data_IF_242302665718
#
_entry.id   IF_242302665718
#
_cell.length_a   1.000
_cell.length_b   1.000
_cell.length_c   1.000
_cell.angle_alpha   90.00
_cell.angle_beta   90.00
_cell.angle_gamma   90.00
#
_symmetry.space_group_name_H-M   'P 1'
#
loop_
_entity.id
_entity.type
_entity.pdbx_description
1 polymer ?
#
# COMPACT_ATOMS: atom_id res chain seq x y z
N UNK A 1 -2.52 12.56 4.33
CA UNK A 1 -3.22 11.18 4.59
C UNK A 1 -3.97 10.50 3.45
N UNK A 2 -3.32 9.28 2.53
CA UNK A 2 -3.62 9.44 1.71
C UNK A 2 -4.66 7.94 1.94
N UNK A 3 -5.76 7.91 1.65
CA UNK A 3 -7.04 7.00 1.84
C UNK A 3 -7.53 6.39 0.67
N UNK A 4 -6.69 5.41 0.13
CA UNK A 4 -7.18 5.18 -0.80
C UNK A 4 -7.98 3.69 -0.60
N UNK A 5 -9.37 4.15 -0.91
CA UNK A 5 -10.17 2.72 -0.37
C UNK A 5 -10.21 1.45 -1.81
N UNK A 6 -9.34 0.84 -1.94
CA UNK A 6 -9.39 -0.19 -2.67
C UNK A 6 -10.92 -1.21 -3.04
N UNK A 7 -12.00 -1.23 -3.83
CA UNK A 7 -13.01 -1.86 -3.76
C UNK A 7 -12.87 -3.48 -3.58
N UNK A 8 -12.36 -4.37 -2.76
CA UNK A 8 -12.75 -5.58 -2.96
C UNK A 8 -14.24 -6.03 -3.11
N UNK A 9 -14.14 -6.17 -4.58
CA UNK A 9 -15.15 -7.35 -5.25
C UNK A 9 -14.56 -8.14 -4.70
N UNK A 10 -14.99 -9.30 -4.19
CA UNK A 10 -14.80 -10.45 -3.38
C UNK A 10 -15.53 -11.46 -4.92
N UNK A 11 -14.64 -12.30 -5.43
CA UNK A 11 -15.21 -13.10 -6.10
C UNK A 11 -16.90 -13.57 -6.37
N UNK A 12 -17.83 -13.32 -6.86
CA UNK A 12 -18.57 -13.84 -7.08
C UNK A 12 -19.01 -15.15 -8.24
N UNK A 13 -18.69 -15.98 -7.45
CA UNK A 13 -18.21 -17.34 -8.04
C UNK A 13 -19.69 -17.66 -8.40
N UNK A 14 -20.43 -17.87 -9.67
CA UNK A 14 -21.40 -17.96 -10.05
C UNK A 14 -21.54 -19.26 -10.45
N UNK A 15 -22.04 -19.94 -8.65
CA UNK A 15 -22.90 -21.26 -8.82
C UNK A 15 -23.93 -21.60 -9.66
N UNK A 16 -23.65 -22.36 -10.98
CA UNK A 16 -24.64 -23.13 -11.26
C UNK A 16 -25.41 -23.86 -10.22
N UNK A 17 -26.38 -23.79 -10.39
CA UNK A 17 -27.17 -24.40 -9.54
C UNK A 17 -27.89 -26.13 -10.11
N UNK A 18 -26.95 -26.67 -8.68
CA UNK A 18 -27.61 -28.27 -9.07
C UNK A 18 -28.92 -28.82 -8.48
N UNK A 19 -29.36 -28.84 -9.28
CA UNK A 19 -31.12 -29.49 -8.84
C UNK A 19 -30.77 -30.87 -9.20
N UNK A 20 -30.52 -31.80 -8.19
CA UNK A 20 -31.66 -32.67 -8.04
C UNK A 20 -31.33 -33.89 -7.26
N UNK A 21 -32.92 -34.32 -6.72
CA UNK A 21 -32.56 -35.61 -5.88
C UNK A 21 -32.12 -35.89 -4.25
N UNK A 22 -33.64 -35.23 -3.75
CA UNK A 22 -34.23 -36.34 -2.47
C UNK A 22 -33.27 -37.34 -1.74
N UNK A 23 -32.75 -36.95 -0.78
CA UNK A 23 -32.06 -37.68 0.23
C UNK A 23 -32.39 -36.87 1.73
N UNK A 24 -33.29 -37.49 2.98
CA UNK A 24 -33.63 -36.86 3.82
C UNK A 24 -32.30 -36.15 4.30
N UNK A 25 -32.80 -35.20 5.65
CA UNK A 25 -31.67 -34.13 5.64
C UNK A 25 -30.79 -35.04 6.98
N UNK A 26 -29.90 -35.27 6.47
CA UNK A 26 -28.72 -35.44 7.45
C UNK A 26 -28.80 -34.38 8.45
N UNK A 27 -29.13 -34.20 9.89
CA UNK A 27 -29.03 -33.10 10.41
C UNK A 27 -27.48 -33.29 10.79
N UNK A 28 -26.80 -33.22 10.21
CA UNK A 28 -25.28 -32.82 10.18
C UNK A 28 -25.65 -31.44 10.98
N UNK A 29 -24.89 -31.24 12.46
CA UNK A 29 -24.62 -29.93 12.87
C UNK A 29 -23.89 -29.18 11.93
N UNK A 30 -24.74 -27.42 11.39
CA UNK A 30 -23.99 -26.83 10.46
C UNK A 30 -23.06 -26.33 11.48
N UNK A 31 -21.48 -26.35 11.02
CA UNK A 31 -20.87 -25.92 11.77
C UNK A 31 -20.51 -24.55 11.00
N UNK A 32 -20.61 -23.49 11.67
CA UNK A 32 -20.29 -22.22 11.52
C UNK A 32 -19.33 -21.49 12.32
N UNK A 33 -18.51 -20.50 11.79
CA UNK A 33 -17.44 -20.16 12.21
C UNK A 33 -17.28 -18.19 11.70
N UNK A 34 -16.45 -17.79 12.71
CA UNK A 34 -16.19 -16.37 12.44
C UNK A 34 -14.67 -16.02 12.59
N UNK A 35 -14.38 -15.71 11.47
CA UNK A 35 -12.73 -14.16 11.62
C UNK A 35 -12.84 -12.95 11.69
N UNK A 36 -11.92 -12.46 12.34
CA UNK A 36 -11.79 -11.65 13.01
C UNK A 36 -10.98 -10.76 12.32
N UNK A 37 -11.36 -10.19 11.19
CA UNK A 37 -11.30 -9.81 10.08
C UNK A 37 -9.90 -8.44 10.57
N UNK A 38 -10.02 -7.38 11.78
CA UNK A 38 -9.17 -6.25 11.35
C UNK A 38 -8.07 -7.09 12.98
N UNK A 39 -8.59 -7.59 13.86
CA UNK A 39 -7.57 -8.71 13.93
C UNK A 39 -6.33 -9.42 13.61
N UNK A 40 -6.92 -10.06 12.00
CA UNK A 40 -5.98 -10.65 11.20
C UNK A 40 -5.11 -9.35 10.67
N UNK A 41 -5.62 -8.71 10.10
CA UNK A 41 -5.02 -7.51 8.98
C UNK A 41 -3.91 -6.71 9.77
N UNK A 42 -4.51 -6.63 11.41
CA UNK A 42 -2.98 -6.70 12.25
C UNK A 42 -2.42 -7.14 12.52
N UNK A 43 -2.39 -8.45 13.09
CA UNK A 43 -1.43 -9.51 13.48
C UNK A 43 -0.83 -10.08 12.26
N UNK A 44 -0.63 -10.15 10.76
CA UNK A 44 -0.58 -10.63 9.70
C UNK A 44 0.97 -9.81 9.55
N UNK A 45 2.10 -10.45 9.53
CA UNK A 45 2.98 -10.04 9.72
C UNK A 45 3.93 -9.22 8.19
N UNK A 46 3.34 -10.09 7.41
CA UNK A 46 3.59 -10.05 5.82
C UNK A 46 2.84 -8.72 5.52
N UNK A 47 1.60 -8.60 5.73
CA UNK A 47 0.73 -7.57 5.48
C UNK A 47 1.29 -6.15 6.33
N UNK A 48 1.89 -6.31 7.45
CA UNK A 48 2.13 -5.19 7.74
C UNK A 48 3.95 -4.76 7.41
N UNK A 49 4.39 -5.70 6.90
CA UNK A 49 5.73 -5.29 5.79
C UNK A 49 5.10 -4.70 5.09
N UNK A 50 3.93 -5.03 3.99
CA UNK A 50 3.56 -4.68 3.00
C UNK A 50 3.69 -3.30 3.30
N UNK A 51 2.56 -2.73 4.22
CA UNK A 51 2.31 -1.69 4.84
C UNK A 51 3.25 -0.68 4.76
N UNK A 52 4.90 -1.16 5.69
CA UNK A 52 5.57 -0.17 5.74
C UNK A 52 6.33 -0.09 4.49
N UNK A 53 6.58 -0.76 3.58
CA UNK A 53 7.34 -1.07 2.30
C UNK A 53 6.35 0.54 1.67
N UNK A 54 5.03 0.01 1.34
CA UNK A 54 4.45 0.99 0.77
C UNK A 54 4.50 2.27 1.25
N UNK A 55 4.72 2.68 2.56
CA UNK A 55 4.50 3.61 3.19
C UNK A 55 5.51 4.58 2.73
N UNK A 56 7.18 3.66 2.82
CA UNK A 56 8.26 4.17 2.38
C UNK A 56 8.49 4.39 1.39
N UNK A 57 7.57 3.64 -0.11
CA UNK A 57 7.30 4.07 -1.65
C UNK A 57 7.07 5.45 -1.76
N UNK A 58 5.74 5.64 -0.94
CA UNK A 58 4.61 6.99 -0.77
C UNK A 58 5.32 8.36 -0.86
N UNK A 59 6.41 7.98 0.48
CA UNK A 59 7.52 8.99 0.86
C UNK A 59 8.37 9.59 0.22
N UNK A 60 9.41 8.28 -0.38
CA UNK A 60 10.04 8.45 -1.35
C UNK A 60 9.73 8.91 -2.29
N UNK A 61 8.64 8.80 -2.76
CA UNK A 61 8.40 9.40 -4.32
C UNK A 61 8.29 11.03 -3.70
N UNK A 62 7.05 11.43 -2.88
CA UNK A 62 7.05 12.26 -2.27
C UNK A 62 8.12 13.64 -2.24
N UNK A 63 9.03 13.22 -1.47
CA UNK A 63 10.25 13.96 -1.29
C UNK A 63 11.25 14.41 -3.10
N UNK A 64 10.73 13.40 -3.99
CA UNK A 64 11.44 13.37 -5.35
C UNK A 64 10.46 14.49 -5.65
N UNK A 65 9.22 14.66 -5.80
CA UNK A 65 8.40 15.52 -6.29
C UNK A 65 9.21 17.08 -5.63
N UNK A 66 9.05 16.64 -4.00
CA UNK A 66 8.92 17.92 -3.17
C UNK A 66 10.76 18.76 -3.83
N UNK A 67 11.65 17.92 -3.60
CA UNK A 67 12.49 18.29 -4.40
C UNK A 67 12.73 19.07 -5.83
N UNK A 68 12.01 18.88 -6.60
CA UNK A 68 11.46 19.64 -7.83
C UNK A 68 11.35 20.15 -8.18
N UNK A 69 10.00 20.62 -7.16
CA UNK A 69 9.65 21.68 -7.34
C UNK A 69 9.80 23.25 -7.10
N UNK A 70 10.86 23.47 -6.27
CA UNK A 70 11.81 24.71 -6.49
C UNK A 70 13.14 24.66 -7.15
N UNK A 71 13.31 24.17 -7.87
CA UNK A 71 14.14 23.65 -8.76
C UNK A 71 14.22 24.07 -10.47
N UNK A 72 15.28 24.96 -10.66
CA UNK A 72 15.73 25.21 -12.16
C UNK A 72 15.30 24.29 -12.99
N UNK A 73 14.84 24.32 -14.57
CA UNK A 73 15.08 23.05 -15.78
C UNK A 73 16.14 23.01 -15.66
N UNK A 74 17.33 23.38 -15.57
CA UNK A 74 18.59 23.11 -15.35
C UNK A 74 19.13 22.36 -14.30
N UNK A 75 18.83 22.89 -13.11
CA UNK A 75 19.09 22.06 -11.72
C UNK A 75 18.72 20.82 -11.68
N UNK A 76 17.10 20.95 -11.84
CA UNK A 76 16.03 18.95 -12.00
C UNK A 76 16.64 18.09 -13.11
N UNK A 77 17.98 18.50 -14.46
CA UNK A 77 18.15 18.13 -15.56
C UNK A 77 19.66 17.37 -14.28
N UNK A 78 20.31 18.34 -13.82
CA UNK A 78 21.36 17.68 -12.96
C UNK A 78 21.13 17.09 -11.67
N UNK A 79 20.06 16.96 -11.10
CA UNK A 79 19.97 16.18 -9.68
C UNK A 79 19.16 15.20 -10.83
N UNK A 80 18.77 14.84 -11.75
CA UNK A 80 18.02 13.66 -12.60
C UNK A 80 19.74 12.89 -13.04
N UNK A 81 20.18 13.25 -13.38
CA UNK A 81 21.84 12.85 -13.58
C UNK A 81 22.80 12.50 -12.42
N UNK A 82 22.23 12.90 -11.09
CA UNK A 82 23.41 12.53 -9.90
C UNK A 82 22.47 11.41 -9.14
N UNK A 83 20.79 11.47 -9.57
CA UNK A 83 20.17 10.51 -9.01
C UNK A 83 20.07 9.07 -9.90
N UNK A 84 20.91 9.14 -11.38
CA UNK A 84 20.76 8.19 -11.90
C UNK A 84 22.27 7.61 -11.67
N UNK A 85 23.31 7.88 -11.48
CA UNK A 85 24.63 7.99 -10.99
C UNK A 85 24.99 7.02 -9.83
N UNK A 86 23.17 7.79 -8.85
CA UNK A 86 23.85 7.02 -7.44
C UNK A 86 23.29 5.66 -7.75
N UNK A 87 21.77 5.48 -8.05
CA UNK A 87 21.05 4.12 -8.55
C UNK A 87 22.31 3.24 -9.01
N UNK A 88 23.58 3.76 -9.94
CA UNK A 88 24.44 2.54 -10.52
C UNK A 88 25.31 2.69 -9.53
N UNK A 89 25.41 3.46 -8.84
CA UNK A 89 26.98 3.29 -7.17
C UNK A 89 28.07 3.51 -8.16
N UNK A 90 28.31 4.61 -8.78
CA UNK A 90 28.84 5.68 -9.49
C UNK A 90 29.09 6.92 -9.15
N UNK A 91 28.14 7.38 -8.15
CA UNK A 91 28.01 8.50 -7.49
C UNK A 91 29.24 8.53 -7.06
N UNK A 92 30.32 10.17 -7.07
CA UNK A 92 31.43 10.55 -6.44
C UNK A 92 30.96 10.83 -5.16
N UNK A 93 31.97 11.51 -4.75
CA UNK A 93 31.54 12.41 -3.55
C UNK A 93 31.51 13.62 -3.83
N UNK A 94 31.99 14.14 -4.68
CA UNK A 94 31.55 15.57 -5.32
C UNK A 94 29.70 15.50 -5.58
N UNK A 95 29.90 14.53 -6.56
CA UNK A 95 28.57 14.24 -6.77
C UNK A 95 27.68 14.02 -5.89
N UNK A 96 27.83 13.78 -4.77
CA UNK A 96 27.24 13.64 -3.07
C UNK A 96 26.69 14.85 -2.79
N UNK A 97 27.84 15.82 -2.31
CA UNK A 97 27.65 17.09 -2.31
C UNK A 97 27.26 18.19 -3.18
N UNK A 98 26.81 18.03 -4.34
CA UNK A 98 26.37 18.38 -5.73
C UNK A 98 24.39 18.24 -5.23
N UNK A 99 24.51 17.17 -4.84
CA UNK A 99 22.79 16.54 -4.61
C UNK A 99 22.59 16.88 -3.39
N UNK A 100 23.12 16.99 -2.18
CA UNK A 100 22.65 17.79 -1.30
C UNK A 100 22.33 19.29 -1.30
N UNK A 101 23.84 20.08 -1.83
CA UNK A 101 23.38 21.46 -2.47
C UNK A 101 22.23 22.07 -3.13
N UNK A 102 21.66 20.71 -4.23
CA UNK A 102 20.57 21.04 -5.07
C UNK A 102 19.13 20.81 -3.74
N UNK A 103 19.31 20.09 -3.14
CA UNK A 103 18.50 19.16 -2.00
C UNK A 103 18.14 20.52 -1.33
N UNK A 104 19.20 20.95 -0.66
CA UNK A 104 19.14 22.58 0.09
C UNK A 104 18.74 23.19 -0.60
N UNK A 105 18.91 23.77 -1.82
CA UNK A 105 18.57 25.55 -2.51
C UNK A 105 16.58 24.98 -2.62
N UNK A 106 16.38 23.83 -3.18
CA UNK A 106 14.86 23.70 -3.01
C UNK A 106 14.13 23.99 -1.72
N UNK A 107 14.69 23.33 -0.87
CA UNK A 107 14.10 23.83 0.72
C UNK A 107 14.29 25.44 0.98
N UNK A 108 15.30 25.82 0.86
CA UNK A 108 15.63 27.09 0.66
C UNK A 108 14.71 28.36 -0.20
N UNK A 109 14.40 27.51 -1.11
CA UNK A 109 13.26 28.56 -1.67
C UNK A 109 12.27 28.62 -1.54
N UNK A 110 11.85 27.09 -1.18
CA UNK A 110 10.46 26.95 -0.63
C UNK A 110 10.09 27.89 0.30
N UNK A 111 11.09 27.47 1.22
CA UNK A 111 11.06 28.39 2.71
C UNK A 111 11.24 30.11 2.54
N UNK A 112 11.45 30.40 1.27
CA UNK A 112 11.21 32.13 1.20
C UNK A 112 9.94 32.12 0.38
N UNK A 113 9.72 31.39 -0.45
CA UNK A 113 8.74 31.67 -0.89
C UNK A 113 7.64 31.89 0.29
N UNK A 114 7.11 30.55 0.72
CA UNK A 114 6.49 30.98 2.19
C UNK A 114 6.66 32.25 3.00
N UNK A 115 7.81 32.50 3.12
CA UNK A 115 7.86 33.94 3.39
C UNK A 115 6.98 35.13 3.19
N UNK A 116 7.56 35.12 1.77
CA UNK A 116 6.82 36.33 1.06
C UNK A 116 5.92 35.94 0.88
N UNK A 117 4.89 35.05 0.48
CA UNK A 117 3.66 35.31 0.78
C UNK A 117 2.94 35.72 1.58
N UNK A 118 3.30 35.59 3.01
CA UNK A 118 2.84 35.82 4.53
C UNK A 118 2.90 37.21 4.53
N UNK A 119 3.75 38.06 4.25
CA UNK A 119 3.90 39.50 4.54
C UNK A 119 4.01 40.60 3.65
N UNK A 120 4.00 41.56 3.62
CA UNK A 120 3.61 42.81 3.21
C UNK A 120 5.70 43.24 2.20
N UNK A 121 5.29 43.36 1.07
CA UNK A 121 6.73 42.83 0.33
C UNK A 121 7.22 44.78 -0.56
N UNK A 122 8.34 44.58 -0.28
CA UNK A 122 9.36 45.34 -0.86
C UNK A 122 9.40 45.27 -2.57
N UNK A 123 9.71 46.13 -3.61
CA UNK A 123 9.63 46.06 -4.88
C UNK A 123 10.70 44.91 -5.23
N UNK A 124 11.49 45.11 -4.26
CA UNK A 124 12.76 43.81 -4.79
C UNK A 124 12.05 42.63 -4.55
N UNK A 125 11.64 42.04 -2.91
CA UNK A 125 10.35 41.04 -2.49
C UNK A 125 9.37 40.75 -3.60
N UNK A 126 9.28 41.86 -4.33
CA UNK A 126 7.98 40.88 -5.14
C UNK A 126 8.63 40.44 -6.35
N UNK A 127 9.81 40.86 -6.82
CA UNK A 127 10.63 40.27 -8.11
C UNK A 127 11.17 39.10 -7.77
N UNK A 128 11.82 39.19 -6.51
CA UNK A 128 12.10 37.97 -6.17
C UNK A 128 10.89 36.38 -6.00
N UNK A 129 9.49 37.07 -5.24
CA UNK A 129 8.27 36.58 -5.27
C UNK A 129 8.22 35.73 -6.82
N UNK A 130 8.05 36.65 -7.53
CA UNK A 130 7.82 36.56 -9.16
C UNK A 130 8.75 35.43 -9.55
N UNK A 131 9.98 35.39 -9.44
CA UNK A 131 11.04 34.72 -9.79
C UNK A 131 10.34 33.13 -9.03
N UNK A 132 9.84 32.91 -7.99
CA UNK A 132 10.11 31.39 -7.54
C UNK A 132 8.29 31.59 -7.88
N UNK A 133 7.29 32.02 -8.27
CA UNK A 133 6.11 31.70 -8.82
C UNK A 133 6.70 31.26 -10.01
N UNK A 134 7.17 31.73 -10.50
CA UNK A 134 7.48 31.61 -12.27
C UNK A 134 8.63 30.16 -12.51
N UNK A 135 9.15 29.62 -11.21
CA UNK A 135 9.77 28.32 -11.16
C UNK A 135 8.82 27.35 -10.82
N UNK A 136 7.73 27.58 -10.06
CA UNK A 136 6.80 26.87 -9.77
C UNK A 136 5.97 26.34 -10.62
N UNK A 137 5.58 27.36 -10.96
CA UNK A 137 5.04 27.26 -12.51
C UNK A 137 5.26 26.74 -13.59
N UNK A 138 6.12 26.56 -14.14
CA UNK A 138 7.45 26.03 -14.89
C UNK A 138 7.58 24.86 -14.45
N UNK A 139 7.63 23.88 -13.48
CA UNK A 139 7.80 22.78 -13.17
C UNK A 139 6.26 21.93 -13.00
N UNK A 140 5.37 22.72 -13.16
CA UNK A 140 3.82 22.29 -13.01
C UNK A 140 3.62 21.00 -14.04
N UNK A 141 3.77 21.41 -15.15
CA UNK A 141 3.86 19.97 -16.29
C UNK A 141 4.48 18.67 -15.57
N UNK A 142 5.98 18.59 -15.52
CA UNK A 142 6.62 17.69 -15.46
C UNK A 142 6.46 17.40 -13.71
N UNK A 143 6.18 17.79 -12.90
CA UNK A 143 5.64 17.47 -11.13
C UNK A 143 4.37 16.56 -11.42
N UNK A 144 3.42 17.05 -12.31
CA UNK A 144 2.04 16.25 -12.74
C UNK A 144 2.07 15.31 -13.17
N UNK A 145 3.19 15.14 -13.97
CA UNK A 145 3.74 13.69 -15.20
C UNK A 145 4.18 12.63 -13.72
N UNK A 146 4.89 13.15 -12.94
CA UNK A 146 5.65 12.32 -12.76
C UNK A 146 4.88 12.03 -11.24
N UNK A 147 3.82 12.49 -10.76
CA UNK A 147 2.81 12.31 -9.92
C UNK A 147 1.33 11.30 -10.92
N UNK A 148 1.58 11.35 -11.59
CA UNK A 148 0.44 10.95 -12.32
C UNK A 148 1.00 9.06 -12.68
N UNK A 149 2.37 9.09 -12.56
CA UNK A 149 2.86 8.04 -13.23
C UNK A 149 3.42 7.43 -11.88
N UNK A 150 3.39 7.99 -10.70
CA UNK A 150 3.66 7.38 -9.30
C UNK A 150 2.61 6.71 -9.30
N UNK A 151 1.46 7.58 -9.28
CA UNK A 151 0.24 7.00 -8.74
C UNK A 151 -0.37 5.88 -9.32
N UNK A 152 -0.14 5.57 -10.92
CA UNK A 152 0.14 4.22 -11.32
C UNK A 152 0.68 2.82 -11.05
N UNK A 153 2.06 3.51 -10.75
CA UNK A 153 3.10 2.75 -10.25
C UNK A 153 2.65 2.41 -8.56
N UNK A 154 2.36 2.71 -7.63
CA UNK A 154 1.68 3.03 -6.56
C UNK A 154 0.53 1.76 -6.38
N UNK A 155 -0.68 1.67 -7.52
CA UNK A 155 -1.83 1.24 -8.02
C UNK A 155 -1.27 -0.13 -8.38
N UNK A 156 -0.74 -0.63 -9.31
CA UNK A 156 0.36 -1.70 -9.70
C UNK A 156 1.01 -2.58 -8.07
N UNK A 157 1.56 -1.39 -7.57
CA UNK A 157 2.21 -2.16 -6.61
C UNK A 157 1.08 -2.84 -5.31
N UNK A 158 0.27 -1.87 -4.91
CA UNK A 158 -1.11 -1.99 -4.49
C UNK A 158 -1.28 -3.43 -4.78
N UNK A 159 -1.95 -3.28 -6.15
CA UNK A 159 -3.11 -4.56 -6.49
C UNK A 159 -1.97 -5.86 -6.05
N UNK A 160 -0.74 -5.95 -6.71
CA UNK A 160 0.40 -7.02 -5.96
C UNK A 160 0.35 -7.53 -4.70
N UNK A 161 0.01 -6.36 -4.05
CA UNK A 161 -0.03 -6.95 -2.40
C UNK A 161 -1.24 -7.20 -2.07
N UNK A 162 -2.13 -6.77 -2.71
CA UNK A 162 -4.00 -7.43 -2.08
C UNK A 162 -4.28 -8.80 -2.86
N UNK A 163 -3.57 -8.95 -4.35
CA UNK A 163 -3.79 -10.26 -5.03
C UNK A 163 -3.10 -11.43 -4.14
N UNK A 164 -1.91 -10.86 -3.48
CA UNK A 164 -1.21 -11.88 -2.93
C UNK A 164 -1.02 -12.61 -2.22
N UNK A 165 -1.69 -11.37 -0.88
CA UNK A 165 -1.33 -11.36 0.74
C UNK A 165 -3.28 -12.14 0.87
N UNK A 166 -4.30 -11.17 -0.17
CA UNK A 166 -5.75 -11.52 -0.16
C UNK A 166 -5.53 -13.31 -0.22
N UNK A 167 -4.95 -13.49 -1.72
CA UNK A 167 -5.33 -15.10 -1.82
C UNK A 167 -4.65 -16.29 -0.19
N UNK A 168 -3.65 -15.36 0.50
CA UNK A 168 -3.06 -16.50 1.27
C UNK A 168 -3.85 -16.30 2.48
N UNK A 169 -4.88 -15.04 2.65
CA UNK A 169 -5.77 -15.15 3.52
C UNK A 169 -6.81 -15.73 3.18
N UNK A 170 -7.41 -15.49 2.40
CA UNK A 170 -8.35 -16.99 1.65
C UNK A 170 -8.08 -18.43 1.51
N UNK A 171 -6.60 -19.23 0.84
CA UNK A 171 -6.18 -20.23 1.41
C UNK A 171 -5.60 -20.97 2.65
N UNK A 172 -5.57 -19.81 3.95
CA UNK A 172 -5.42 -20.04 5.43
C UNK A 172 -6.65 -20.19 5.87
N UNK A 173 -8.26 -19.35 5.85
CA UNK A 173 -9.26 -19.51 6.16
C UNK A 173 -9.81 -20.89 5.51
N UNK A 174 -9.41 -21.12 4.42
CA UNK A 174 -10.16 -22.48 3.77
C UNK A 174 -9.48 -23.52 4.30
N UNK A 175 -8.25 -23.46 4.32
CA UNK A 175 -7.68 -24.91 4.71
C UNK A 175 -7.92 -24.96 6.66
N UNK A 176 -8.42 -23.83 7.79
CA UNK A 176 -8.77 -23.63 8.40
C UNK A 176 -10.56 -24.54 8.66
N UNK A 177 -10.82 -23.58 7.77
CA UNK A 177 -12.53 -24.57 7.70
C UNK A 177 -12.36 -26.42 7.67
N UNK A 178 -11.46 -26.12 6.46
CA UNK A 178 -11.26 -27.79 6.02
C UNK A 178 -10.81 -28.97 7.25
N UNK A 179 -10.30 -28.34 7.94
CA UNK A 179 -9.41 -29.15 9.01
C UNK A 179 -10.74 -29.67 9.88
N UNK A 180 -11.42 -28.27 9.98
CA UNK A 180 -12.61 -27.95 11.24
C UNK A 180 -14.06 -28.88 10.67
N UNK A 181 -13.99 -28.86 9.68
CA UNK A 181 -15.20 -29.55 8.86
C UNK A 181 -16.18 -28.30 8.56
N UNK A 182 -15.80 -26.64 9.29
CA UNK A 182 -16.50 -25.84 8.49
C UNK A 182 -17.00 -25.72 7.46
N UNK A 183 -18.38 -25.26 7.43
CA UNK A 183 -19.11 -24.83 6.08
C UNK A 183 -19.18 -23.53 5.58
N UNK A 184 -19.26 -22.79 6.55
CA UNK A 184 -19.75 -21.29 6.35
C UNK A 184 -18.79 -20.64 7.46
N UNK A 185 -17.38 -19.72 6.95
CA UNK A 185 -16.50 -18.80 7.72
C UNK A 185 -17.40 -17.23 7.20
N UNK A 186 -17.48 -16.47 8.37
CA UNK A 186 -18.09 -15.30 8.13
C UNK A 186 -16.98 -14.35 8.41
N UNK A 187 -16.80 -13.29 7.59
CA UNK A 187 -15.59 -12.34 8.03
C UNK A 187 -16.42 -11.02 9.14
N UNK A 188 -15.63 -11.10 10.53
CA UNK A 188 -16.30 -10.05 11.45
C UNK A 188 -15.32 -8.83 11.42
N UNK A 189 -15.59 -8.06 11.11
CA UNK A 189 -15.24 -6.34 11.04
C UNK A 189 -15.95 -5.48 12.30
N UNK A 190 -14.72 -5.11 12.57
CA UNK A 190 -14.46 -3.93 13.59
C UNK A 190 -15.19 -2.58 13.05
N UNK A 191 -15.84 -1.83 14.27
CA UNK A 191 -16.78 -0.35 13.58
C UNK A 191 -15.53 0.60 12.82
N UNK A 192 -14.32 0.73 12.41
CA UNK A 192 -13.33 1.71 12.60
C UNK A 192 -12.85 2.14 11.09
N UNK A 193 -12.88 2.48 10.35
CA UNK A 193 -11.88 3.25 9.04
C UNK A 193 -12.48 2.32 8.00
N UNK A 194 -12.72 1.18 7.42
CA UNK A 194 -13.08 0.77 6.47
C UNK A 194 -14.59 0.52 5.50
N UNK A 195 -15.34 1.41 5.66
CA UNK A 195 -16.50 2.22 5.58
C UNK A 195 -17.51 2.08 4.16
N UNK A 196 -16.59 2.11 3.15
CA UNK A 196 -16.87 1.51 1.62
C UNK A 196 -16.77 0.81 0.87
N UNK A 197 -16.50 -0.42 1.21
CA UNK A 197 -16.34 -1.81 0.74
C UNK A 197 -16.59 -2.85 0.93
N UNK A 198 -17.30 -3.40 2.65
CA UNK A 198 -18.14 -4.61 2.52
C UNK A 198 -19.24 -4.00 3.58
N UNK A 199 -20.30 -4.32 2.70
CA UNK A 199 -21.77 -3.79 3.69
C UNK A 199 -22.01 -4.67 4.80
N UNK A 200 -21.15 -6.07 5.39
CA UNK A 200 -21.67 -7.22 5.81
C UNK A 200 -20.99 -7.31 7.33
N UNK A 201 -22.29 -6.69 8.40
CA UNK A 201 -21.82 -6.53 9.92
C UNK A 201 -22.43 -7.77 10.18
N UNK A 202 -21.16 -8.78 11.06
CA UNK A 202 -22.28 -9.91 12.38
C UNK A 202 -22.51 -9.19 13.39
N UNK A 203 -23.63 -8.76 13.31
CA UNK A 203 -24.02 -8.30 14.68
C UNK A 203 -24.14 -9.20 15.69
N UNK A 204 -24.04 -10.58 15.80
CA UNK A 204 -24.43 -11.76 16.10
C UNK A 204 -24.09 -12.67 15.60
N UNK A 205 -23.30 -13.91 15.83
CA UNK A 205 -23.65 -15.01 15.45
C UNK A 205 -23.42 -16.02 16.69
N UNK A 206 -24.25 -17.26 16.47
CA UNK A 206 -23.91 -18.37 17.32
C UNK A 206 -22.82 -19.15 16.75
N UNK A 207 -21.66 -18.69 16.73
CA UNK A 207 -20.50 -19.41 15.41
C UNK A 207 -19.83 -20.61 16.59
N UNK A 208 -20.33 -21.82 16.52
CA UNK A 208 -19.82 -22.67 16.73
C UNK A 208 -18.45 -22.73 17.28
N UNK A 209 -17.41 -21.44 16.49
CA UNK A 209 -16.17 -21.09 16.60
C UNK A 209 -15.75 -19.91 15.84
N UNK A 210 -14.66 -19.65 16.46
CA UNK A 210 -13.87 -18.48 16.28
C UNK A 210 -12.65 -18.98 15.41
N UNK A 211 -12.07 -18.96 14.56
CA UNK A 211 -10.99 -18.91 13.75
C UNK A 211 -9.85 -18.26 13.81
N UNK A 212 -9.96 -16.84 14.32
CA UNK A 212 -8.50 -16.07 13.71
C UNK A 212 -7.15 -16.56 14.44
N UNK A 213 -7.37 -17.11 15.49
CA UNK A 213 -6.16 -17.24 15.82
C UNK A 213 -5.39 -18.67 15.05
N UNK A 214 -6.40 -19.40 14.58
CA UNK A 214 -5.90 -20.76 14.10
C UNK A 214 -5.27 -20.24 12.03
N UNK A 215 -6.07 -19.35 12.03
CA UNK A 215 -5.81 -18.93 10.75
C UNK A 215 -4.52 -17.44 10.83
N UNK A 216 -4.08 -16.90 12.03
CA UNK A 216 -2.87 -16.22 12.04
C UNK A 216 -1.70 -17.15 11.92
N UNK A 217 -1.66 -18.82 12.74
CA UNK A 217 -1.27 -19.29 12.90
C UNK A 217 -0.03 -20.10 11.67
N UNK A 218 -1.83 -19.98 10.37
CA UNK A 218 -0.96 -20.59 9.48
C UNK A 218 -0.74 -19.10 8.38
N UNK A 219 -0.96 -18.00 8.55
CA UNK A 219 -0.47 -16.96 8.07
C UNK A 219 0.97 -16.50 8.36
N UNK A 220 1.53 -16.53 9.55
CA UNK A 220 2.64 -16.23 10.60
C UNK A 220 3.78 -17.46 10.68
N UNK A 221 3.39 -18.66 9.82
CA UNK A 221 4.02 -19.59 9.44
C UNK A 221 5.25 -19.45 9.09
N UNK A 222 6.38 -20.05 8.87
CA UNK A 222 7.36 -19.70 8.22
C UNK A 222 7.47 -20.37 6.92
N UNK A 223 7.48 -20.05 5.80
CA UNK A 223 7.27 -21.06 4.38
C UNK A 223 7.46 -22.24 4.83
N UNK A 224 6.69 -23.29 4.41
CA UNK A 224 7.24 -24.48 4.38
C UNK A 224 8.37 -25.06 3.73
N UNK A 225 9.31 -25.63 3.71
CA UNK A 225 10.72 -25.22 3.43
C UNK A 225 10.65 -26.73 2.88
N UNK A 226 10.24 -26.76 1.15
CA UNK A 226 10.16 -28.09 0.72
C UNK A 226 11.28 -28.84 0.76
N UNK A 227 11.00 -30.23 1.58
CA UNK A 227 11.81 -30.77 1.88
C UNK A 227 13.30 -30.88 0.99
N UNK A 228 14.44 -30.90 1.50
CA UNK A 228 15.53 -31.16 0.58
C UNK A 228 15.62 -32.89 0.07
N UNK A 229 15.24 -32.72 -1.14
CA UNK A 229 15.64 -34.44 -1.68
C UNK A 229 16.48 -34.69 -1.15
N UNK A 230 16.74 -35.74 -0.18
CA UNK A 230 17.95 -36.51 0.40
C UNK A 230 18.83 -36.85 -0.76
N UNK A 231 20.22 -36.62 -1.58
CA UNK A 231 20.55 -37.68 -2.46
C UNK A 231 20.60 -38.71 -2.32
N UNK A 232 19.41 -39.52 -3.48
CA UNK A 232 19.79 -41.22 -3.23
C UNK A 232 21.03 -41.62 -3.68
N UNK A 233 21.66 -42.22 -2.60
CA UNK A 233 23.06 -42.78 -2.70
C UNK A 233 22.98 -44.05 -3.79
#
# INVERSE_FOLDING_TARGET
VVIVSVLFSLFSVHSKAFSDESSPPQQGKLLIAVVDMDRLLKEYQELRKADEEYKIEVRRRQEKLEMREMLRPEEIRELDKLEALEAEGKLTSEGKKKLEELKRLSEERRSLMNILITKTLTEEEKKQLAELQEITRSNEPLLKKMQEKYDEELGRLMDAYLERLGKRIYDSVKAVAQRYGIKLVIAKRGMQKWQAVFDEFVLYADATMEITQEVLNILNAPPETKGKEQPKK
#
